data_IF_708681578127
#
_entry.id   IF_708681578127
#
_cell.length_a   1.000
_cell.length_b   1.000
_cell.length_c   1.000
_cell.angle_alpha   90.00
_cell.angle_beta   90.00
_cell.angle_gamma   90.00
#
_symmetry.space_group_name_H-M   'P 1'
#
loop_
_entity.id
_entity.type
_entity.pdbx_description
1 polymer ?
#
# COMPACT_ATOMS: atom_id res chain seq x y z
N UNK A 1 -11.34 1.80 21.49
CA UNK A 1 -11.94 2.40 20.01
C UNK A 1 -10.54 2.03 19.18
N UNK A 2 -10.11 1.56 18.12
CA UNK A 2 -8.72 1.37 17.71
C UNK A 2 -8.64 2.46 16.81
N UNK A 3 -7.47 2.95 16.80
CA UNK A 3 -6.86 3.60 15.88
C UNK A 3 -7.00 2.83 14.26
N UNK A 4 -7.43 3.45 13.72
CA UNK A 4 -7.61 2.90 12.09
C UNK A 4 -6.36 3.65 11.21
N UNK A 5 -5.53 2.41 10.76
CA UNK A 5 -4.25 3.08 10.09
C UNK A 5 -4.89 2.67 8.85
N UNK A 6 -4.44 3.64 7.82
CA UNK A 6 -4.82 4.02 6.34
C UNK A 6 -3.69 2.99 5.31
N UNK A 7 -3.23 2.55 5.17
CA UNK A 7 -1.80 1.80 4.41
C UNK A 7 -1.64 2.01 3.06
N UNK A 8 -1.92 2.67 2.31
CA UNK A 8 -1.12 2.51 0.44
C UNK A 8 -0.34 1.87 0.02
N UNK A 9 -0.99 1.12 -1.26
CA UNK A 9 0.23 0.44 -1.45
C UNK A 9 0.25 1.04 -3.21
N UNK A 10 1.09 0.50 -3.66
CA UNK A 10 1.45 0.76 -5.80
C UNK A 10 2.30 -0.54 -5.95
N UNK A 11 2.67 -0.30 -7.22
CA UNK A 11 3.74 -1.73 -8.09
C UNK A 11 4.92 -1.45 -6.64
N UNK A 12 5.56 -0.39 -6.90
CA UNK A 12 7.14 -0.24 -6.55
C UNK A 12 6.88 0.54 -5.25
N UNK A 13 6.00 1.26 -4.88
CA UNK A 13 5.67 2.01 -3.57
C UNK A 13 6.20 3.41 -4.03
N UNK A 14 6.53 3.98 -5.43
CA UNK A 14 6.69 4.86 -5.34
C UNK A 14 5.30 6.20 -5.56
N UNK A 15 3.85 5.69 -5.96
CA UNK A 15 2.96 6.57 -6.31
C UNK A 15 2.09 6.66 -4.69
N UNK A 16 2.43 5.60 -3.70
CA UNK A 16 1.84 5.21 -2.28
C UNK A 16 2.60 6.08 -1.41
N UNK A 17 4.14 6.54 -2.20
CA UNK A 17 4.70 7.62 -1.15
C UNK A 17 3.92 8.92 -1.49
N UNK A 18 3.90 9.56 -2.42
CA UNK A 18 3.04 10.35 -3.17
C UNK A 18 1.69 10.76 -2.45
N UNK A 19 0.99 9.63 -2.27
CA UNK A 19 -0.43 9.65 -1.77
C UNK A 19 -0.23 9.98 -0.24
N UNK A 20 0.85 9.09 0.69
CA UNK A 20 0.94 9.30 1.77
C UNK A 20 1.24 10.52 1.80
N UNK A 21 2.40 11.21 1.46
CA UNK A 21 2.54 12.50 1.49
C UNK A 21 1.45 13.61 1.53
N UNK A 22 0.85 13.24 0.86
CA UNK A 22 -0.61 14.06 0.52
C UNK A 22 -1.57 13.85 1.70
N UNK A 23 -1.42 12.54 1.79
CA UNK A 23 -2.78 12.58 3.23
C UNK A 23 -2.34 13.24 4.61
N UNK A 24 -1.12 13.24 4.93
CA UNK A 24 -0.49 13.78 6.00
C UNK A 24 -0.65 15.51 5.90
N UNK A 25 0.11 16.08 4.65
CA UNK A 25 -0.53 17.09 4.15
C UNK A 25 -2.17 17.48 4.75
N UNK A 26 -2.78 16.58 4.32
CA UNK A 26 -3.82 16.77 4.74
C UNK A 26 -4.42 16.33 6.60
N UNK A 27 -3.58 16.25 6.67
CA UNK A 27 -3.78 16.23 9.07
C UNK A 27 -3.97 15.03 8.80
N UNK A 28 -4.03 13.83 8.13
CA UNK A 28 -4.38 12.41 8.51
C UNK A 28 -3.37 12.14 9.31
N UNK A 29 -3.67 11.04 10.91
CA UNK A 29 -2.90 11.07 11.60
C UNK A 29 -2.23 9.69 11.53
N UNK A 30 -2.66 8.86 10.91
CA UNK A 30 -2.27 7.24 10.70
C UNK A 30 -2.46 6.62 9.33
N UNK A 31 -1.70 7.29 8.51
CA UNK A 31 -1.44 7.09 7.49
C UNK A 31 0.16 6.30 7.23
N UNK A 32 0.43 5.08 6.04
CA UNK A 32 1.26 4.48 5.93
C UNK A 32 1.75 3.86 4.19
N UNK A 33 3.18 4.08 3.85
CA UNK A 33 3.38 3.23 2.63
C UNK A 33 3.92 2.05 2.94
N UNK A 34 3.10 1.28 1.98
CA UNK A 34 3.82 0.09 1.65
C UNK A 34 4.77 0.26 0.43
N UNK A 35 6.29 0.99 1.20
CA UNK A 35 7.17 1.00 0.64
C UNK A 35 7.92 0.43 -0.54
N UNK A 36 7.40 -1.53 -0.49
CA UNK A 36 8.22 -2.09 -1.70
C UNK A 36 7.11 -2.45 -2.82
N UNK A 37 6.01 -1.80 -2.34
CA UNK A 37 4.80 -2.29 -3.38
C UNK A 37 4.32 -3.49 -3.39
N UNK A 38 3.52 -3.60 -4.35
CA UNK A 38 3.43 -5.03 -5.22
C UNK A 38 4.28 -6.43 -5.53
N UNK A 39 5.16 -5.40 -5.59
CA UNK A 39 6.57 -6.51 -6.15
C UNK A 39 7.40 -7.16 -5.34
N UNK A 40 7.87 -6.09 -3.96
CA UNK A 40 8.03 -6.68 -2.97
C UNK A 40 7.04 -7.81 -2.53
N UNK A 41 5.73 -7.51 -2.44
CA UNK A 41 4.88 -8.52 -1.45
C UNK A 41 5.17 -9.75 -2.44
N UNK A 42 4.95 -9.88 -3.97
CA UNK A 42 4.91 -11.01 -4.58
C UNK A 42 6.46 -12.12 -4.20
N UNK A 43 7.30 -11.22 -4.25
CA UNK A 43 8.67 -11.44 -4.12
C UNK A 43 8.76 -12.09 -2.75
N UNK A 44 8.70 -12.11 -1.49
CA UNK A 44 8.36 -12.40 -0.01
C UNK A 44 7.33 -13.39 -0.37
N UNK A 45 6.57 -13.80 -1.41
CA UNK A 45 5.41 -14.92 -1.35
C UNK A 45 4.17 -14.91 -0.31
N UNK A 46 3.95 -13.72 -0.47
CA UNK A 46 2.53 -13.36 0.43
C UNK A 46 1.40 -13.45 -0.67
N UNK A 47 0.44 -13.85 0.20
CA UNK A 47 -0.91 -14.13 -0.65
C UNK A 47 -1.39 -12.91 -1.80
N UNK A 48 -1.91 -13.68 -2.92
CA UNK A 48 -2.29 -12.80 -4.07
C UNK A 48 -3.62 -13.18 -4.62
N UNK A 49 -4.71 -12.28 -4.69
CA UNK A 49 -6.00 -12.96 -5.57
C UNK A 49 -5.72 -12.69 -6.74
N UNK A 50 -5.24 -13.41 -7.65
CA UNK A 50 -5.53 -13.67 -8.82
C UNK A 50 -7.10 -13.67 -9.36
N UNK A 51 -7.15 -12.70 -10.60
CA UNK A 51 -8.60 -13.16 -11.50
C UNK A 51 -8.60 -14.00 -11.29
N UNK A 52 -9.91 -15.25 -12.02
CA UNK A 52 -9.38 -16.47 -12.35
C UNK A 52 -9.13 -16.63 -13.77
N UNK A 53 -9.10 -15.21 -14.96
CA UNK A 53 -9.06 -15.38 -16.12
C UNK A 53 -7.92 -15.00 -16.90
N UNK A 54 -6.90 -14.87 -16.38
CA UNK A 54 -5.26 -15.15 -16.39
C UNK A 54 -4.79 -16.30 -16.06
N UNK A 55 -5.11 -17.30 -17.27
CA UNK A 55 -4.02 -18.66 -17.54
C UNK A 55 -3.24 -18.40 -18.74
#
# INVERSE_FOLDING_TARGET
MGNLCVVKGCQSGVRSLYATTDLLNADFKHVSNMGGGYLAWVENGFAVNKPQDEL
#
